data_IF_727721245539
#
_entry.id   IF_727721245539
#
_cell.length_a   1.000
_cell.length_b   1.000
_cell.length_c   1.000
_cell.angle_alpha   90.00
_cell.angle_beta   90.00
_cell.angle_gamma   90.00
#
_symmetry.space_group_name_H-M   'P 1'
#
loop_
_entity.id
_entity.type
_entity.pdbx_description
1 polymer ?
#
# COMPACT_ATOMS: atom_id res chain seq x y z
N UNK A 1 5.25 -4.22 13.63
CA UNK A 1 5.76 -4.22 12.51
C UNK A 1 6.06 -2.89 12.00
N UNK A 2 6.39 -2.27 11.55
CA UNK A 2 7.13 -1.16 11.05
C UNK A 2 6.93 -1.66 9.53
N UNK A 3 5.82 -1.09 8.86
CA UNK A 3 5.56 -1.24 7.29
C UNK A 3 6.60 -0.32 6.71
N UNK A 4 7.83 -0.45 6.53
CA UNK A 4 9.07 0.52 6.01
C UNK A 4 8.45 -0.31 4.31
N UNK A 5 8.88 1.44 3.83
CA UNK A 5 8.62 0.94 2.13
C UNK A 5 9.62 0.38 1.68
N UNK A 6 8.81 -0.04 0.41
CA UNK A 6 9.90 -0.94 -0.27
C UNK A 6 10.71 -0.25 -1.13
N UNK A 7 12.01 -0.21 -0.36
CA UNK A 7 13.57 0.78 -0.86
C UNK A 7 14.02 0.46 -1.89
N UNK A 8 13.71 -0.53 -2.96
CA UNK A 8 13.95 -1.36 -4.33
C UNK A 8 13.27 0.15 -4.91
N UNK A 9 12.17 0.10 -4.70
CA UNK A 9 11.06 0.40 -5.46
C UNK A 9 11.24 2.03 -5.18
N UNK A 10 11.23 2.49 -4.45
CA UNK A 10 11.53 3.67 -3.76
C UNK A 10 12.90 4.24 -4.57
N UNK A 11 14.13 3.59 -4.50
CA UNK A 11 15.33 4.12 -5.40
C UNK A 11 15.20 4.01 -6.67
N UNK A 12 14.34 3.06 -7.37
CA UNK A 12 14.06 3.57 -8.79
C UNK A 12 13.46 4.66 -8.90
N UNK A 13 12.17 4.14 -8.38
CA UNK A 13 11.45 5.95 -8.45
C UNK A 13 12.04 7.07 -8.32
N UNK A 14 12.83 7.32 -7.16
CA UNK A 14 14.20 8.42 -6.97
C UNK A 14 15.31 9.09 -8.55
N UNK A 15 15.46 7.72 -8.72
CA UNK A 15 16.17 7.14 -10.14
C UNK A 15 15.73 7.54 -11.72
N UNK A 16 14.26 7.73 -11.64
CA UNK A 16 13.41 8.17 -12.86
C UNK A 16 13.28 9.69 -12.93
N UNK A 17 13.03 9.92 -11.47
CA UNK A 17 12.56 11.58 -10.83
C UNK A 17 13.58 12.05 -11.15
N UNK A 18 14.67 11.59 -10.67
CA UNK A 18 16.15 12.67 -10.92
C UNK A 18 16.23 13.18 -12.42
N UNK A 19 16.16 12.59 -13.49
CA UNK A 19 16.12 12.91 -14.64
C UNK A 19 15.19 13.80 -15.40
N UNK A 20 14.20 14.30 -14.41
CA UNK A 20 12.79 14.48 -15.21
C UNK A 20 12.45 16.20 -14.62
N UNK A 21 13.72 16.13 -13.44
CA UNK A 21 14.06 18.01 -12.98
C UNK A 21 15.49 18.02 -12.65
N UNK A 22 15.19 19.56 -13.24
CA UNK A 22 17.02 19.89 -12.23
C UNK A 22 16.85 20.26 -10.82
N UNK A 23 17.74 20.27 -10.64
CA UNK A 23 18.06 19.91 -9.39
C UNK A 23 17.74 21.16 -8.14
N UNK A 24 17.49 22.78 -9.04
CA UNK A 24 17.11 23.55 -8.00
C UNK A 24 15.50 23.06 -7.99
N UNK A 25 14.99 22.76 -9.10
CA UNK A 25 13.25 21.95 -8.91
C UNK A 25 13.21 20.62 -8.29
N UNK A 26 14.13 19.89 -8.12
CA UNK A 26 13.96 18.87 -6.66
C UNK A 26 13.87 19.17 -5.26
N UNK A 27 15.01 20.74 -5.15
CA UNK A 27 14.93 21.15 -3.67
C UNK A 27 13.40 22.32 -3.59
N UNK A 28 13.10 22.47 -4.74
CA UNK A 28 11.95 23.63 -4.48
C UNK A 28 10.80 22.52 -4.07
N UNK A 29 10.48 21.55 -4.83
CA UNK A 29 9.63 20.49 -4.78
C UNK A 29 9.97 19.97 -3.28
N UNK A 30 10.69 18.96 -3.14
CA UNK A 30 11.15 18.70 -1.50
C UNK A 30 10.67 19.58 -0.52
N UNK A 31 10.99 21.11 -0.48
CA UNK A 31 11.44 21.62 0.61
C UNK A 31 9.93 22.36 0.78
N UNK A 32 9.52 22.77 -0.45
CA UNK A 32 7.70 23.41 -0.46
C UNK A 32 6.66 22.26 0.37
N UNK A 33 7.21 20.96 -0.15
CA UNK A 33 6.39 20.09 0.14
C UNK A 33 6.60 19.68 1.51
N UNK A 34 7.99 19.64 2.42
CA UNK A 34 8.69 18.86 3.52
C UNK A 34 7.53 20.15 4.59
N UNK A 35 8.00 21.51 4.12
CA UNK A 35 7.28 22.72 4.67
C UNK A 35 5.97 22.79 5.00
N UNK A 36 4.74 21.72 3.67
CA UNK A 36 3.42 22.57 3.93
C UNK A 36 2.80 20.98 4.85
N UNK A 37 4.10 19.70 5.11
CA UNK A 37 3.54 19.01 6.26
C UNK A 37 4.61 18.44 7.69
N UNK A 38 4.99 20.26 8.00
CA UNK A 38 5.56 20.22 9.14
C UNK A 38 6.97 19.61 9.64
N UNK A 39 7.42 19.00 8.03
CA UNK A 39 8.72 18.25 7.96
C UNK A 39 10.11 19.44 7.67
N UNK A 40 10.88 18.75 7.81
CA UNK A 40 12.89 19.43 7.52
C UNK A 40 13.21 18.57 6.88
N UNK A 41 13.87 19.10 5.89
CA UNK A 41 14.42 18.56 4.56
C UNK A 41 16.50 19.22 5.39
N UNK A 42 17.02 18.43 4.77
CA UNK A 42 18.61 18.71 4.87
C UNK A 42 18.90 19.66 3.31
N UNK A 43 18.90 19.72 2.39
CA UNK A 43 19.33 20.11 1.45
C UNK A 43 18.15 21.43 0.77
N UNK A 44 18.55 22.48 1.15
CA UNK A 44 17.77 23.40 0.54
C UNK A 44 18.45 24.17 0.01
N UNK A 45 19.94 24.29 -0.68
CA UNK A 45 20.48 25.12 -1.72
C UNK A 45 21.59 24.15 -2.74
N UNK A 46 21.45 24.63 -4.02
CA UNK A 46 22.32 23.66 -4.66
C UNK A 46 23.51 24.42 -4.65
N UNK A 47 23.82 23.45 -3.94
CA UNK A 47 25.49 23.14 -3.63
C UNK A 47 26.21 21.99 -5.13
N UNK A 48 27.39 21.33 -4.26
CA UNK A 48 28.25 20.62 -4.84
C UNK A 48 26.58 18.84 -5.50
N UNK A 49 25.88 19.28 -4.82
CA UNK A 49 24.71 17.54 -4.27
C UNK A 49 24.48 17.17 -6.36
N UNK A 50 24.98 16.15 -6.09
CA UNK A 50 24.23 15.44 -7.29
C UNK A 50 22.65 15.77 -7.49
N UNK A 51 21.76 15.49 -8.20
CA UNK A 51 20.25 15.43 -8.31
C UNK A 51 19.59 14.06 -7.56
N UNK A 52 20.68 13.06 -7.64
CA UNK A 52 20.34 11.95 -6.87
C UNK A 52 20.48 11.82 -5.37
N UNK A 53 21.63 13.03 -5.26
CA UNK A 53 22.00 13.37 -3.28
C UNK A 53 20.62 13.96 -2.99
N UNK A 54 20.25 14.98 -3.75
CA UNK A 54 19.07 15.96 -3.51
C UNK A 54 18.05 15.04 -3.05
N UNK A 55 17.64 14.61 -4.16
CA UNK A 55 16.48 13.73 -3.79
C UNK A 55 16.20 12.89 -2.44
N UNK A 56 17.49 11.87 -2.80
CA UNK A 56 17.26 10.89 -1.86
C UNK A 56 17.88 11.02 -0.72
N UNK A 57 18.22 12.42 -0.12
CA UNK A 57 18.86 12.59 1.15
C UNK A 57 17.43 13.62 1.79
N UNK A 58 16.86 14.52 1.07
CA UNK A 58 15.70 15.33 1.41
C UNK A 58 14.38 14.36 1.72
N UNK A 59 14.14 13.12 0.94
CA UNK A 59 13.04 11.85 0.83
C UNK A 59 13.51 11.32 2.16
N UNK A 60 14.45 11.05 2.10
CA UNK A 60 15.25 10.40 3.52
C UNK A 60 15.00 10.68 4.81
N UNK A 61 14.64 12.22 4.78
CA UNK A 61 14.89 13.31 6.02
C UNK A 61 13.09 13.30 6.55
N UNK A 62 12.54 12.72 5.38
CA UNK A 62 10.68 12.81 5.58
C UNK A 62 10.30 11.16 6.40
N UNK A 63 8.95 11.65 6.92
CA UNK A 63 8.62 10.06 7.43
C UNK A 63 7.97 9.67 6.53
N UNK A 64 7.82 8.21 6.48
CA UNK A 64 7.17 6.81 5.44
C UNK A 64 5.89 7.49 5.05
N UNK A 65 5.19 8.52 5.77
CA UNK A 65 3.71 9.03 5.25
C UNK A 65 3.95 10.39 4.58
N UNK A 66 4.96 11.10 4.82
CA UNK A 66 5.44 12.01 3.85
C UNK A 66 6.01 11.53 2.35
N UNK A 67 6.68 10.78 2.28
CA UNK A 67 7.52 10.45 1.35
C UNK A 67 6.18 9.87 0.50
N UNK A 68 4.80 9.06 0.73
CA UNK A 68 3.68 8.49 0.14
C UNK A 68 3.16 9.73 -0.38
N UNK A 69 3.14 10.99 0.05
CA UNK A 69 1.96 12.19 -0.34
C UNK A 69 2.89 12.86 -1.02
N UNK A 70 4.23 12.83 -0.92
CA UNK A 70 5.07 13.25 -1.65
C UNK A 70 4.93 12.88 -3.39
N UNK A 71 5.04 11.40 -3.42
CA UNK A 71 4.88 11.02 -4.43
C UNK A 71 3.75 10.75 -5.32
N UNK A 72 2.42 10.43 -4.18
CA UNK A 72 0.88 11.28 -4.85
C UNK A 72 0.74 12.44 -5.48
N UNK A 73 1.13 13.30 -5.02
CA UNK A 73 1.54 15.01 -5.39
C UNK A 73 1.90 14.94 -6.32
N UNK A 74 3.32 14.60 -6.47
CA UNK A 74 4.12 14.02 -7.98
C UNK A 74 3.44 13.95 -9.26
N UNK A 75 2.58 13.08 -8.98
CA UNK A 75 1.60 12.60 -10.05
C UNK A 75 1.08 13.50 -10.97
N UNK A 76 0.68 14.84 -10.30
CA UNK A 76 -0.14 15.69 -10.43
C UNK A 76 0.46 16.59 -11.85
N UNK A 77 1.85 16.89 -11.60
CA UNK A 77 2.82 17.48 -12.33
C UNK A 77 2.71 16.51 -13.69
N UNK A 78 2.45 17.43 -15.17
CA UNK A 78 2.37 16.92 -16.19
C UNK A 78 3.15 15.82 -16.61
N UNK A 79 4.53 16.10 -16.89
CA UNK A 79 6.08 15.99 -16.79
C UNK A 79 5.99 14.49 -16.13
N UNK A 80 5.49 13.87 -15.08
CA UNK A 80 5.24 12.77 -14.30
C UNK A 80 3.95 12.00 -15.02
N UNK A 81 2.35 12.78 -14.98
CA UNK A 81 1.80 11.51 -15.36
C UNK A 81 2.05 11.45 -16.36
N UNK A 82 2.56 12.17 -17.89
CA UNK A 82 2.89 11.63 -18.82
C UNK A 82 3.73 10.25 -18.89
N UNK A 83 4.15 9.75 -17.85
CA UNK A 83 5.05 8.47 -17.96
C UNK A 83 4.11 7.45 -17.14
N UNK A 84 3.17 6.13 -17.78
CA UNK A 84 2.78 5.76 -17.51
C UNK A 84 3.19 4.24 -16.35
N UNK A 85 4.42 4.22 -16.67
CA UNK A 85 5.62 3.37 -16.14
C UNK A 85 5.82 3.67 -15.06
N UNK A 86 6.12 5.49 -14.87
CA UNK A 86 6.57 5.90 -13.13
C UNK A 86 5.28 6.08 -12.21
N UNK A 87 4.38 6.00 -12.79
CA UNK A 87 2.59 6.60 -12.84
C UNK A 87 2.31 5.01 -11.75
N UNK A 88 2.81 3.66 -12.27
CA UNK A 88 2.75 2.72 -11.85
C UNK A 88 3.30 2.01 -11.20
N UNK A 89 4.81 2.67 -10.79
CA UNK A 89 5.66 2.13 -9.83
C UNK A 89 5.29 2.95 -8.52
N UNK A 90 4.73 4.32 -8.81
CA UNK A 90 4.27 5.18 -7.64
C UNK A 90 2.96 4.63 -6.89
N UNK A 91 2.17 4.39 -7.56
CA UNK A 91 0.47 3.33 -7.31
C UNK A 91 1.32 1.99 -6.54
N UNK A 92 2.20 1.54 -6.83
CA UNK A 92 2.82 0.25 -5.99
C UNK A 92 3.70 0.55 -4.71
N UNK A 93 4.32 1.62 -4.55
CA UNK A 93 5.03 1.92 -3.62
C UNK A 93 3.40 2.56 -2.72
N UNK A 94 2.70 3.13 -2.71
CA UNK A 94 1.53 3.80 -1.98
C UNK A 94 1.10 2.70 -2.05
N UNK A 95 0.93 1.68 -2.65
CA UNK A 95 0.01 0.25 -2.07
C UNK A 95 1.04 -0.61 -1.28
N UNK A 96 2.42 -0.39 -0.90
CA UNK A 96 2.78 -1.23 -0.12
C UNK A 96 2.75 -0.49 0.85
N UNK A 97 2.18 0.45 1.24
CA UNK A 97 2.42 1.20 2.54
C UNK A 97 0.90 0.99 2.83
N UNK A 98 -0.54 1.00 2.95
CA UNK A 98 -1.70 1.04 2.60
C UNK A 98 -1.26 -0.47 4.03
N UNK A 99 -2.22 -0.56 5.35
CA UNK A 99 -2.00 -1.71 5.66
C UNK A 99 -2.78 -2.91 4.79
N UNK A 100 -1.81 -4.03 4.09
CA UNK A 100 -2.50 -4.91 3.67
C UNK A 100 -3.24 -5.77 3.91
N UNK A 101 -3.60 -5.52 5.67
CA UNK A 101 -4.91 -6.20 6.01
C UNK A 101 -6.11 -5.53 5.13
N UNK A 102 -6.04 -4.05 5.81
CA UNK A 102 -7.45 -3.51 5.78
C UNK A 102 -7.79 -3.69 4.22
N UNK A 103 -7.18 -2.64 3.21
CA UNK A 103 -7.10 -3.31 2.17
C UNK A 103 -7.78 -4.99 1.50
N UNK A 104 -7.32 -5.82 1.86
CA UNK A 104 -7.40 -7.35 1.67
C UNK A 104 -8.81 -7.30 2.29
N UNK A 105 -8.66 -6.73 3.61
CA UNK A 105 -10.41 -6.72 4.26
C UNK A 105 -11.36 -6.48 3.44
N UNK A 106 -11.31 -5.23 2.94
CA UNK A 106 -12.37 -4.89 1.87
C UNK A 106 -12.33 -5.93 1.08
N UNK A 107 -11.33 -5.98 0.20
CA UNK A 107 -11.25 -6.52 -0.86
C UNK A 107 -12.33 -8.16 -0.95
N UNK A 108 -11.96 -8.68 0.26
CA UNK A 108 -12.65 -9.79 0.43
C UNK A 108 -14.29 -9.97 0.94
N UNK A 109 -14.54 -8.80 1.37
CA UNK A 109 -15.65 -7.86 2.03
C UNK A 109 -16.82 -7.84 0.73
N UNK A 110 -16.30 -6.83 0.06
CA UNK A 110 -16.70 -6.95 -1.75
C UNK A 110 -16.70 -8.46 -2.53
N UNK A 111 -15.61 -9.37 -2.46
CA UNK A 111 -15.59 -10.64 -3.06
C UNK A 111 -17.10 -11.33 -2.69
N UNK A 112 -17.48 -11.06 -1.14
CA UNK A 112 -18.07 -11.63 -0.65
C UNK A 112 -19.24 -12.06 -0.53
N UNK A 113 -19.44 -10.03 -1.21
CA UNK A 113 -20.90 -9.23 -1.26
C UNK A 113 -22.39 -9.91 -1.38
N UNK A 114 -22.19 -10.97 -2.48
CA UNK A 114 -22.80 -12.05 -3.42
C UNK A 114 -23.53 -13.10 -3.02
N UNK A 115 -22.38 -13.22 -2.39
CA UNK A 115 -22.79 -14.66 -1.61
C UNK A 115 -23.98 -14.32 -0.79
N UNK A 116 -23.84 -15.51 -0.13
CA UNK A 116 -24.95 -16.11 0.59
C UNK A 116 -24.86 -15.67 2.40
N UNK A 117 -26.18 -14.67 2.86
CA UNK A 117 -25.77 -14.38 4.12
C UNK A 117 -25.56 -15.20 5.21
N UNK A 118 -25.06 -16.74 4.93
CA UNK A 118 -24.12 -17.34 5.87
C UNK A 118 -22.92 -16.91 5.98
N UNK A 119 -22.33 -17.10 4.78
CA UNK A 119 -21.16 -16.63 4.42
C UNK A 119 -20.83 -15.67 4.79
N UNK A 120 -21.48 -14.30 3.91
CA UNK A 120 -20.91 -13.12 4.42
C UNK A 120 -20.96 -13.00 6.32
N UNK A 121 -21.53 -13.35 7.06
CA UNK A 121 -21.86 -13.56 8.40
C UNK A 121 -20.80 -13.83 8.72
N UNK A 122 -20.24 -15.01 8.23
CA UNK A 122 -18.95 -15.84 9.01
C UNK A 122 -17.97 -14.72 8.56
N UNK A 123 -17.78 -14.22 7.37
CA UNK A 123 -16.57 -13.61 7.18
C UNK A 123 -16.47 -12.09 8.64
N UNK A 124 -17.74 -11.55 8.47
CA UNK A 124 -17.88 -10.48 9.54
C UNK A 124 -17.24 -10.79 10.93
N UNK A 125 -18.24 -11.91 11.21
CA UNK A 125 -17.36 -12.54 12.53
C UNK A 125 -16.08 -12.40 12.91
N UNK A 126 -15.32 -12.77 11.83
CA UNK A 126 -13.65 -13.05 11.78
C UNK A 126 -13.47 -11.56 11.52
N UNK A 127 -13.87 -11.01 11.13
CA UNK A 127 -13.34 -9.51 11.03
C UNK A 127 -13.59 -8.51 12.47
N UNK A 128 -14.36 -9.01 12.81
CA UNK A 128 -14.93 -8.55 14.55
C UNK A 128 -14.19 -9.32 15.65
N UNK A 129 -13.54 -10.36 15.75
CA UNK A 129 -12.71 -11.35 16.27
C UNK A 129 -11.65 -10.84 16.39
N UNK A 130 -10.90 -10.60 15.15
CA UNK A 130 -9.93 -10.23 14.82
C UNK A 130 -9.36 -8.78 15.57
N UNK A 131 -10.40 -7.93 15.60
CA UNK A 131 -10.22 -6.70 15.82
C UNK A 131 -10.73 -6.27 17.53
N UNK A 132 -11.15 -7.58 18.09
CA UNK A 132 -11.02 -7.47 19.50
C UNK A 132 -9.97 -8.49 19.54
N UNK A 133 -9.19 -8.87 19.02
CA UNK A 133 -7.89 -9.68 19.45
C UNK A 133 -8.26 -11.11 19.87
N UNK A 134 -9.38 -11.36 19.55
CA UNK A 134 -9.51 -12.96 19.61
C UNK A 134 -8.98 -13.75 19.04
N UNK A 135 -8.06 -13.95 18.44
CA UNK A 135 -7.76 -14.38 16.88
C UNK A 135 -8.17 -16.50 16.80
N UNK A 136 -8.29 -16.17 18.15
CA UNK A 136 -8.64 -18.41 17.37
C UNK A 136 -10.53 -17.88 16.90
N UNK A 137 -10.73 -16.95 17.44
CA UNK A 137 -11.84 -17.03 17.05
C UNK A 137 -12.28 -16.13 15.38
N UNK A 138 -11.26 -15.51 15.47
CA UNK A 138 -11.33 -15.03 13.55
C UNK A 138 -10.73 -16.08 12.93
N UNK A 139 -9.63 -16.89 13.57
CA UNK A 139 -9.35 -18.16 12.27
C UNK A 139 -10.72 -19.07 12.24
N UNK A 140 -11.17 -19.67 13.28
CA UNK A 140 -12.18 -20.32 13.23
C UNK A 140 -13.40 -19.80 12.23
N UNK A 141 -13.69 -18.70 12.35
CA UNK A 141 -14.49 -18.18 11.67
C UNK A 141 -14.24 -17.90 9.90
N UNK A 142 -12.64 -17.26 9.82
CA UNK A 142 -12.49 -17.91 8.55
C UNK A 142 -12.48 -19.32 8.08
N UNK A 143 -12.05 -20.01 8.74
CA UNK A 143 -12.07 -21.37 8.15
C UNK A 143 -13.43 -21.88 7.81
N UNK A 144 -15.04 -21.51 8.96
CA UNK A 144 -16.39 -21.41 8.62
C UNK A 144 -16.35 -20.86 7.20
N UNK A 145 -16.05 -19.68 7.10
CA UNK A 145 -16.26 -18.72 6.08
C UNK A 145 -15.57 -19.49 4.47
N UNK A 146 -14.27 -20.27 4.71
CA UNK A 146 -14.01 -21.22 3.26
C UNK A 146 -14.66 -21.79 3.21
N UNK A 147 -15.15 -22.37 4.28
CA UNK A 147 -15.73 -24.34 4.10
C UNK A 147 -17.54 -24.01 3.07
N UNK A 148 -18.14 -22.72 3.71
CA UNK A 148 -19.26 -22.52 3.38
C UNK A 148 -19.33 -21.85 1.57
N UNK A 149 -18.15 -21.47 1.52
CA UNK A 149 -17.89 -20.71 0.24
C UNK A 149 -17.85 -21.72 -0.97
N UNK A 150 -16.67 -22.80 -0.31
CA UNK A 150 -15.94 -24.51 -1.09
C UNK A 150 -17.21 -25.13 -1.38
N UNK A 151 -18.08 -25.44 -0.16
CA UNK A 151 -19.24 -26.13 -0.36
C UNK A 151 -20.17 -25.57 -1.96
N UNK A 152 -20.90 -24.04 -1.32
CA UNK A 152 -21.76 -23.23 -2.51
C UNK A 152 -20.79 -23.55 -3.75
N UNK A 153 -19.69 -23.15 -4.19
CA UNK A 153 -18.72 -23.63 -5.20
C UNK A 153 -18.54 -24.90 -5.92
N UNK A 154 -18.86 -25.97 -4.97
CA UNK A 154 -18.32 -27.49 -5.38
C UNK A 154 -19.39 -28.23 -5.63
N UNK A 155 -21.14 -27.52 -4.91
CA UNK A 155 -22.06 -28.23 -5.16
C UNK A 155 -22.61 -29.39 -4.02
N UNK A 156 -21.41 -29.11 -3.02
CA UNK A 156 -21.11 -30.40 -2.16
C UNK A 156 -21.59 -30.12 -0.79
N UNK A 157 -21.82 -30.67 0.29
CA UNK A 157 -21.71 -30.53 1.84
C UNK A 157 -21.17 -31.01 2.12
N UNK A 158 -19.54 -31.69 2.19
CA UNK A 158 -18.53 -32.06 2.77
C UNK A 158 -17.77 -31.06 3.51
N UNK A 159 -17.40 -31.28 4.54
CA UNK A 159 -16.58 -30.31 5.44
C UNK A 159 -15.21 -30.17 4.66
N UNK A 160 -14.14 -29.17 5.22
CA UNK A 160 -13.42 -28.88 4.76
C UNK A 160 -12.22 -29.72 5.15
N UNK A 161 -12.82 -30.72 6.54
CA UNK A 161 -11.82 -32.15 6.92
C UNK A 161 -12.05 -33.22 6.17
N UNK A 162 -12.62 -33.24 5.45
CA UNK A 162 -13.20 -34.41 4.68
C UNK A 162 -13.32 -34.30 3.44
N UNK A 163 -12.53 -33.40 2.66
CA UNK A 163 -12.44 -33.14 1.25
C UNK A 163 -11.02 -34.34 0.79
N UNK A 164 -11.28 -35.75 0.56
CA UNK A 164 -10.85 -36.65 -0.17
C UNK A 164 -10.88 -36.01 -1.00
N UNK A 165 -9.09 -36.06 -1.84
CA UNK A 165 -8.53 -35.53 -2.64
C UNK A 165 -9.07 -36.23 -4.30
N UNK A 166 -9.50 -35.47 -4.68
CA UNK A 166 -10.44 -36.04 -6.23
C UNK A 166 -9.79 -37.01 -6.90
#
# INVERSE_FOLDING_TARGET
MDNRLNIMLLNDIEDQIKDMFSGNELITLTNEFAKSVGENVTIQVVGFNSKKDILSKNISDMSDNAKIKFFDQLKTIERVSDNPKLVMKIDELIASKLPLIENTRNNITNLLSDYSSNITTAWKESVIFYNDQKYRGALDSIRLTLELLLKKLLGNDKSLENQKAL
#
